data_IF_693280835065
#
_entry.id   IF_693280835065
#
_cell.length_a   1.000
_cell.length_b   1.000
_cell.length_c   1.000
_cell.angle_alpha   90.00
_cell.angle_beta   90.00
_cell.angle_gamma   90.00
#
_symmetry.space_group_name_H-M   'P 1'
#
loop_
_entity.id
_entity.type
_entity.pdbx_description
1 polymer ?
#
# COMPACT_ATOMS: atom_id res chain seq x y z
N UNK A 1 -26.50 -20.26 -3.70
CA UNK A 1 -26.12 -21.38 -4.30
C UNK A 1 -25.27 -21.86 -2.93
N UNK A 2 -24.06 -21.43 -2.39
CA UNK A 2 -23.17 -21.60 -1.45
C UNK A 2 -23.86 -22.23 -0.09
N UNK A 3 -25.09 -20.91 0.55
CA UNK A 3 -25.33 -21.25 1.57
C UNK A 3 -26.24 -22.57 1.72
N UNK A 4 -27.33 -22.87 0.74
CA UNK A 4 -27.94 -23.90 0.58
C UNK A 4 -27.36 -24.99 1.35
N UNK A 5 -26.11 -25.59 -0.04
CA UNK A 5 -25.52 -26.59 0.03
C UNK A 5 -25.11 -27.07 1.96
N UNK A 6 -24.08 -25.77 2.03
CA UNK A 6 -24.12 -25.87 3.05
C UNK A 6 -24.52 -25.93 4.23
N UNK A 7 -26.14 -25.70 4.77
CA UNK A 7 -26.91 -25.86 5.41
C UNK A 7 -27.43 -27.31 4.98
N UNK A 8 -27.99 -27.93 4.12
CA UNK A 8 -28.07 -29.40 4.02
C UNK A 8 -27.54 -30.48 4.15
N UNK A 9 -26.29 -30.07 5.05
CA UNK A 9 -25.26 -31.25 5.23
C UNK A 9 -25.38 -31.34 6.75
N UNK A 10 -25.95 -30.08 7.55
CA UNK A 10 -26.07 -30.37 8.90
C UNK A 10 -27.67 -30.86 9.26
N UNK A 11 -26.56 -31.74 9.98
CA UNK A 11 -27.81 -32.69 10.59
C UNK A 11 -29.09 -32.52 10.94
N UNK A 12 -28.64 -32.15 11.98
CA UNK A 12 -29.75 -31.24 13.33
C UNK A 12 -30.78 -29.91 12.85
N UNK A 13 -31.38 -30.00 13.11
CA UNK A 13 -32.44 -28.20 12.57
C UNK A 13 -32.46 -27.13 13.29
N UNK A 14 -32.01 -27.23 14.74
CA UNK A 14 -31.70 -26.24 15.44
C UNK A 14 -30.41 -25.95 15.22
N UNK A 15 -29.04 -26.18 15.06
CA UNK A 15 -28.19 -25.91 14.46
C UNK A 15 -28.06 -25.26 13.00
N UNK A 16 -28.95 -26.35 12.00
CA UNK A 16 -29.18 -25.63 11.01
C UNK A 16 -29.74 -24.14 10.92
N UNK A 17 -30.45 -24.05 11.60
CA UNK A 17 -31.18 -22.90 11.98
C UNK A 17 -30.47 -21.77 12.59
N UNK A 18 -29.46 -21.76 14.07
CA UNK A 18 -28.62 -21.10 14.09
C UNK A 18 -27.69 -20.49 13.13
N UNK A 19 -27.24 -21.60 12.27
CA UNK A 19 -26.06 -21.01 11.37
C UNK A 19 -26.63 -20.72 9.93
N UNK A 20 -27.87 -20.55 9.34
CA UNK A 20 -28.70 -19.94 8.62
C UNK A 20 -28.78 -18.30 9.31
N UNK A 21 -29.08 -18.58 10.27
CA UNK A 21 -28.98 -16.93 11.22
C UNK A 21 -28.12 -16.15 11.38
N UNK A 22 -26.91 -16.85 11.42
CA UNK A 22 -25.82 -16.51 11.53
C UNK A 22 -25.20 -16.21 10.19
N UNK A 23 -25.06 -17.35 9.16
CA UNK A 23 -24.89 -16.72 7.81
C UNK A 23 -25.21 -15.32 7.06
N UNK A 24 -27.09 -14.92 7.28
CA UNK A 24 -27.98 -14.09 7.14
C UNK A 24 -27.57 -13.05 7.57
N UNK A 25 -27.07 -12.81 8.62
CA UNK A 25 -26.28 -11.57 9.27
C UNK A 25 -25.08 -11.18 8.88
N UNK A 26 -24.11 -12.35 8.59
CA UNK A 26 -22.81 -11.87 8.07
C UNK A 26 -22.81 -11.40 6.38
N UNK A 27 -23.91 -12.10 5.98
CA UNK A 27 -23.89 -11.09 4.40
C UNK A 27 -24.61 -9.91 4.43
N UNK A 28 -25.04 -9.60 5.26
CA UNK A 28 -26.19 -8.53 5.56
C UNK A 28 -24.92 -6.94 5.85
N UNK A 29 -23.83 -7.90 6.73
CA UNK A 29 -23.18 -6.76 6.67
C UNK A 29 -22.10 -6.31 5.61
N UNK A 30 -21.87 -7.58 5.03
CA UNK A 30 -21.34 -7.48 3.90
C UNK A 30 -21.15 -6.78 2.93
N UNK A 31 -22.36 -6.90 2.68
CA UNK A 31 -23.62 -6.07 1.76
C UNK A 31 -23.54 -4.74 1.97
N UNK A 32 -23.26 -3.67 2.84
CA UNK A 32 -22.83 -2.57 3.33
C UNK A 32 -21.86 -1.57 2.82
N UNK A 33 -21.01 -2.21 2.29
CA UNK A 33 -19.87 -2.26 1.59
C UNK A 33 -19.82 -1.99 -0.37
N UNK A 34 -20.41 -2.95 -0.59
CA UNK A 34 -20.80 -3.39 -1.85
C UNK A 34 -21.73 -4.47 -2.36
N UNK A 35 -22.78 -4.34 -3.48
CA UNK A 35 -24.21 -5.36 -3.25
C UNK A 35 -23.19 -6.75 -3.22
N UNK A 36 -22.36 -6.89 -3.38
CA UNK A 36 -22.35 -8.17 -3.80
C UNK A 36 -20.44 -8.43 -2.48
N UNK A 37 -20.94 -7.81 -1.79
CA UNK A 37 -19.09 -7.86 -0.90
C UNK A 37 -19.63 -9.18 -0.49
N UNK A 38 -20.65 -9.78 0.32
CA UNK A 38 -20.36 -11.32 0.31
C UNK A 38 -19.63 -12.44 -1.04
N UNK A 39 -19.97 -12.18 -1.88
CA UNK A 39 -19.38 -13.04 -3.13
C UNK A 39 -17.70 -12.58 -2.98
N UNK A 40 -17.35 -11.35 -2.85
CA UNK A 40 -15.77 -10.65 -3.12
C UNK A 40 -14.86 -11.25 -1.47
N UNK A 41 -15.80 -11.39 -0.53
CA UNK A 41 -15.37 -12.21 0.65
C UNK A 41 -15.03 -12.78 0.72
N UNK A 42 -16.08 -14.23 0.27
CA UNK A 42 -15.88 -15.55 0.36
C UNK A 42 -14.78 -16.00 -0.72
N UNK A 43 -15.03 -15.32 -2.17
CA UNK A 43 -13.09 -15.62 -3.00
C UNK A 43 -12.08 -14.98 -2.69
N UNK A 44 -12.32 -14.00 -1.77
CA UNK A 44 -10.95 -13.58 -0.95
C UNK A 44 -10.27 -14.38 0.12
N UNK A 45 -11.30 -15.20 1.08
CA UNK A 45 -11.05 -15.92 2.13
C UNK A 45 -10.62 -17.04 1.41
N UNK A 46 -11.66 -17.75 0.29
CA UNK A 46 -10.95 -19.36 -0.18
C UNK A 46 -9.80 -18.98 -0.92
N UNK A 47 -9.42 -17.97 -1.81
CA UNK A 47 -8.12 -17.95 -1.88
C UNK A 47 -6.68 -17.86 -0.82
N UNK A 48 -7.32 -16.96 0.18
CA UNK A 48 -6.39 -16.98 1.01
C UNK A 48 -6.20 -18.36 1.80
N UNK A 49 -7.21 -19.00 2.20
CA UNK A 49 -6.83 -20.55 3.12
C UNK A 49 -6.76 -21.62 2.24
N UNK A 50 -7.68 -21.78 0.75
CA UNK A 50 -7.48 -22.89 0.30
C UNK A 50 -7.05 -23.19 -1.02
N UNK A 51 -6.81 -22.14 -1.93
CA UNK A 51 -6.42 -22.21 -3.49
C UNK A 51 -5.19 -22.96 -3.22
N UNK A 52 -4.64 -24.20 -3.65
CA UNK A 52 -3.55 -24.64 -3.92
C UNK A 52 -2.80 -24.25 -5.56
N UNK A 53 -3.36 -23.91 -6.36
CA UNK A 53 -3.17 -24.20 -7.45
C UNK A 53 -3.49 -22.78 -8.23
N UNK A 54 -2.78 -22.16 -9.57
CA UNK A 54 -3.81 -20.68 -10.15
C UNK A 54 -3.16 -21.83 -11.44
N UNK A 55 -3.83 -21.12 -12.67
CA UNK A 55 -3.46 -21.30 -14.14
C UNK A 55 -1.88 -20.95 -14.52
N UNK A 56 -1.68 -21.79 -15.46
CA UNK A 56 -0.62 -20.92 -16.00
C UNK A 56 -0.90 -20.14 -17.05
N UNK A 57 0.54 -19.14 -17.12
CA UNK A 57 0.61 -18.27 -17.98
C UNK A 57 0.90 -18.21 -19.35
N UNK A 58 -0.06 -19.09 -19.81
CA UNK A 58 0.17 -20.05 -21.21
C UNK A 58 -1.29 -20.09 -22.04
N UNK A 59 -1.90 -19.58 -23.73
CA UNK A 59 -2.69 -19.99 -24.15
C UNK A 59 -3.42 -21.15 -24.21
N UNK A 60 -4.48 -21.54 -23.72
CA UNK A 60 -5.17 -22.56 -23.60
C UNK A 60 -5.01 -23.75 -22.04
N UNK A 61 -4.06 -22.58 -21.03
CA UNK A 61 -3.93 -23.37 -19.71
C UNK A 61 -5.28 -23.64 -19.39
N UNK A 62 -5.55 -24.78 -18.21
CA UNK A 62 -7.19 -24.67 -18.17
C UNK A 62 -7.17 -24.01 -16.36
N UNK A 63 -8.44 -23.29 -16.35
CA UNK A 63 -8.40 -22.51 -15.32
C UNK A 63 -7.99 -23.52 -13.56
N UNK A 64 -7.56 -23.25 -12.69
CA UNK A 64 -7.31 -24.33 -11.63
C UNK A 64 -7.92 -23.45 -10.23
N UNK A 65 -7.57 -24.00 -9.33
CA UNK A 65 -8.28 -23.49 -7.76
C UNK A 65 -8.34 -21.90 -7.55
N UNK A 66 -7.63 -21.48 -7.74
CA UNK A 66 -7.10 -19.95 -8.08
C UNK A 66 -8.27 -18.83 -9.00
N UNK A 67 -8.55 -19.64 -10.12
CA UNK A 67 -9.61 -18.87 -11.18
C UNK A 67 -10.72 -19.78 -10.84
N UNK A 68 -11.10 -20.80 -10.81
CA UNK A 68 -12.33 -21.30 -10.46
C UNK A 68 -12.95 -20.79 -9.08
N UNK A 69 -12.50 -20.62 -7.84
CA UNK A 69 -12.65 -19.35 -6.52
C UNK A 69 -13.13 -18.36 -7.40
N UNK A 70 -12.26 -17.76 -8.42
CA UNK A 70 -12.83 -16.57 -8.91
C UNK A 70 -14.32 -16.42 -9.32
N UNK A 71 -14.35 -17.29 -10.28
CA UNK A 71 -15.82 -17.41 -10.68
C UNK A 71 -16.59 -18.43 -10.11
N UNK A 72 -16.71 -19.29 -10.13
CA UNK A 72 -17.34 -20.49 -9.65
C UNK A 72 -17.31 -21.27 -8.19
N UNK A 73 -16.59 -19.99 -7.21
CA UNK A 73 -16.50 -20.48 -6.07
C UNK A 73 -17.46 -21.87 -5.17
N UNK A 74 -19.00 -21.30 -5.31
CA UNK A 74 -19.74 -21.94 -4.81
C UNK A 74 -19.61 -23.67 -5.26
N UNK A 75 -19.43 -23.93 -6.66
CA UNK A 75 -18.88 -24.92 -7.10
C UNK A 75 -17.58 -25.59 -6.95
N UNK A 76 -16.71 -25.02 -6.60
CA UNK A 76 -15.35 -25.61 -6.38
C UNK A 76 -15.48 -25.89 -4.76
N UNK A 77 -16.48 -25.29 -3.93
CA UNK A 77 -16.19 -25.79 -2.34
C UNK A 77 -16.82 -26.93 -2.72
N UNK A 78 -18.03 -27.45 -3.17
CA UNK A 78 -18.59 -28.61 -3.23
C UNK A 78 -18.07 -29.02 -3.61
N UNK A 79 -17.50 -29.47 -5.04
CA UNK A 79 -16.01 -30.26 -5.76
C UNK A 79 -15.54 -30.41 -5.62
N UNK A 80 -14.31 -29.59 -4.64
CA UNK A 80 -13.48 -29.94 -3.53
C UNK A 80 -13.37 -29.92 -2.36
N UNK A 81 -14.97 -30.67 -1.50
CA UNK A 81 -15.16 -30.64 -0.05
C UNK A 81 -14.33 -31.36 0.85
N UNK A 82 -13.26 -32.22 -0.03
CA UNK A 82 -12.36 -33.08 1.13
C UNK A 82 -11.32 -32.22 1.05
N UNK A 83 -10.42 -31.18 0.57
CA UNK A 83 -9.58 -30.30 0.76
C UNK A 83 -9.86 -29.37 1.67
N UNK A 84 -11.05 -28.78 1.87
CA UNK A 84 -11.78 -28.07 2.73
C UNK A 84 -12.17 -28.86 4.35
N UNK A 85 -12.03 -30.25 3.99
CA UNK A 85 -11.87 -31.55 5.33
C UNK A 85 -13.75 -31.43 5.50
N UNK A 86 -14.91 -31.23 4.66
CA UNK A 86 -15.93 -31.52 4.99
C UNK A 86 -16.60 -32.85 4.80
N UNK A 87 -16.35 -33.28 5.82
CA UNK A 87 -16.53 -35.05 6.12
C UNK A 87 -18.02 -34.87 6.86
N UNK A 88 -18.49 -34.19 7.84
CA UNK A 88 -19.43 -34.24 8.24
C UNK A 88 -20.41 -33.08 8.58
N UNK A 89 -21.36 -33.21 9.70
CA UNK A 89 -22.04 -32.07 9.91
C UNK A 89 -21.63 -30.86 10.81
N UNK A 90 -20.78 -31.60 11.93
CA UNK A 90 -19.83 -30.96 12.59
C UNK A 90 -18.49 -30.27 11.89
N UNK A 91 -18.28 -30.34 10.15
CA UNK A 91 -17.36 -29.47 9.23
C UNK A 91 -18.25 -28.95 8.92
N UNK A 92 -19.37 -29.09 8.59
CA UNK A 92 -20.41 -27.96 7.61
C UNK A 92 -20.34 -26.70 8.85
N UNK A 93 -21.30 -27.30 10.16
CA UNK A 93 -21.37 -26.50 11.29
C UNK A 93 -19.72 -25.00 11.27
N UNK A 94 -18.81 -26.28 11.43
CA UNK A 94 -17.24 -25.01 11.83
C UNK A 94 -17.24 -24.28 10.31
N UNK A 95 -16.94 -25.06 9.55
CA UNK A 95 -16.81 -24.12 8.35
C UNK A 95 -17.73 -22.81 7.83
N UNK A 96 -18.78 -22.72 8.54
CA UNK A 96 -20.00 -21.70 8.36
C UNK A 96 -19.51 -20.92 9.89
N UNK A 97 -18.57 -21.17 10.95
CA UNK A 97 -18.63 -20.40 11.64
C UNK A 97 -17.16 -19.78 11.59
N UNK A 98 -15.98 -20.36 11.16
CA UNK A 98 -15.01 -19.78 10.36
C UNK A 98 -15.41 -18.64 9.38
N UNK A 99 -16.40 -18.78 8.39
CA UNK A 99 -17.06 -17.49 7.44
C UNK A 99 -17.29 -16.61 8.32
N UNK A 100 -18.19 -16.81 9.41
CA UNK A 100 -18.67 -15.44 10.25
C UNK A 100 -17.31 -15.30 10.66
N UNK A 101 -16.29 -15.99 11.05
CA UNK A 101 -15.01 -15.21 12.25
C UNK A 101 -14.22 -14.48 11.09
N UNK A 102 -14.01 -15.02 9.98
CA UNK A 102 -13.23 -13.95 8.53
C UNK A 102 -14.20 -12.94 8.35
N UNK A 103 -15.28 -12.79 8.34
CA UNK A 103 -16.27 -12.20 7.51
C UNK A 103 -15.85 -10.68 8.59
N UNK A 104 -16.36 -10.99 9.88
CA UNK A 104 -15.80 -9.64 10.43
C UNK A 104 -14.37 -9.83 10.59
N UNK A 105 -13.04 -10.47 10.25
CA UNK A 105 -11.89 -10.06 10.14
C UNK A 105 -11.83 -9.01 8.93
N UNK A 106 -12.40 -9.68 7.78
CA UNK A 106 -12.49 -8.78 6.79
C UNK A 106 -12.94 -7.54 6.43
N UNK A 107 -14.25 -7.48 7.62
CA UNK A 107 -14.35 -6.23 7.50
C UNK A 107 -14.07 -4.73 8.01
N UNK A 108 -12.74 -5.58 9.63
CA UNK A 108 -12.04 -4.57 9.69
C UNK A 108 -11.04 -3.91 8.72
N UNK A 109 -10.75 -4.96 7.97
CA UNK A 109 -9.99 -4.75 6.94
C UNK A 109 -10.29 -4.15 6.01
N UNK A 110 -11.66 -3.78 5.36
CA UNK A 110 -12.04 -2.74 4.71
C UNK A 110 -12.35 -1.44 5.68
N UNK A 111 -12.80 -1.29 6.31
CA UNK A 111 -12.51 -0.29 7.09
C UNK A 111 -11.15 0.20 7.25
N UNK A 112 -10.40 -0.22 7.90
CA UNK A 112 -8.92 0.19 7.61
C UNK A 112 -8.38 1.01 6.25
N UNK A 113 -9.06 0.09 5.20
CA UNK A 113 -8.84 0.66 3.70
C UNK A 113 -9.79 1.87 3.39
N UNK A 114 -10.22 2.67 4.48
CA UNK A 114 -11.48 3.23 4.41
C UNK A 114 -11.18 4.80 5.07
N UNK A 115 -10.41 3.75 6.34
CA UNK A 115 -10.27 4.93 7.68
C UNK A 115 -9.03 5.11 7.89
N UNK A 116 -8.32 5.97 8.17
CA UNK A 116 -6.84 6.34 8.73
C UNK A 116 -7.67 5.86 10.32
N UNK A 117 -6.18 5.15 10.88
CA UNK A 117 -6.35 5.00 12.08
C UNK A 117 -4.88 4.52 12.42
N UNK A 118 -4.25 4.93 13.54
CA UNK A 118 -2.97 4.65 13.77
C UNK A 118 -2.30 3.20 14.00
N UNK A 119 -3.26 2.32 14.16
CA UNK A 119 -3.18 1.04 14.49
C UNK A 119 -3.05 0.48 13.49
N UNK A 120 -3.43 0.27 12.40
CA UNK A 120 -3.94 0.02 10.66
C UNK A 120 -3.64 0.50 9.55
N UNK A 121 -2.66 1.86 9.89
CA UNK A 121 -1.99 2.95 9.04
C UNK A 121 -1.85 2.13 7.92
N UNK A 122 -1.05 1.44 7.43
CA UNK A 122 -0.10 0.60 6.07
C UNK A 122 -1.59 0.21 5.56
N UNK A 123 -2.64 -0.64 6.05
CA UNK A 123 -3.72 -0.84 5.37
C UNK A 123 -4.13 0.04 4.54
N UNK A 124 -4.24 1.59 4.88
CA UNK A 124 -5.07 2.55 4.58
C UNK A 124 -4.21 3.24 3.81
N UNK A 125 -2.73 3.30 3.30
CA UNK A 125 -1.49 3.20 2.42
C UNK A 125 -1.19 3.09 1.43
N UNK A 126 -1.77 1.69 1.64
CA UNK A 126 -1.65 0.34 0.51
C UNK A 126 -3.31 0.77 -0.37
N UNK A 127 -4.23 1.21 0.33
CA UNK A 127 -5.17 1.33 -0.39
C UNK A 127 -5.48 2.87 -1.35
N UNK A 128 -5.00 3.78 -0.82
CA UNK A 128 -4.42 4.80 -1.62
C UNK A 128 -3.68 4.93 -2.78
N UNK A 129 -3.16 3.64 -3.25
CA UNK A 129 -2.55 3.28 -4.24
C UNK A 129 -3.46 2.16 -5.41
N UNK A 130 -4.48 1.96 -4.63
CA UNK A 130 -5.21 1.12 -5.22
C UNK A 130 -4.90 -0.40 -5.36
N UNK A 131 -3.81 -1.07 -4.54
CA UNK A 131 -3.65 -2.31 -4.22
C UNK A 131 -4.99 -3.43 -4.00
N UNK A 132 -5.12 -3.69 -5.01
CA UNK A 132 -6.40 -4.63 -5.35
C UNK A 132 -6.41 -5.76 -4.58
N UNK A 133 -5.11 -6.39 -4.10
CA UNK A 133 -5.11 -7.84 -3.78
C UNK A 133 -4.86 -7.98 -2.46
N UNK A 134 -4.86 -6.50 -1.73
CA UNK A 134 -4.56 -6.91 -0.24
C UNK A 134 -5.43 -7.62 1.01
N UNK A 135 -6.47 -7.48 0.48
CA UNK A 135 -7.54 -8.57 1.40
C UNK A 135 -7.46 -9.99 1.20
N UNK A 136 -7.00 -10.70 0.33
CA UNK A 136 -6.31 -11.78 0.14
C UNK A 136 -5.17 -11.72 0.82
N UNK A 137 -4.24 -11.09 0.73
CA UNK A 137 -2.94 -11.41 1.62
C UNK A 137 -2.80 -10.88 3.19
N UNK A 138 -3.92 -10.28 3.63
CA UNK A 138 -4.18 -9.67 4.92
C UNK A 138 -4.75 -11.05 5.28
N UNK A 139 -5.53 -10.83 5.37
CA UNK A 139 -6.05 -12.95 5.26
C UNK A 139 -5.32 -14.10 5.41
N UNK A 140 -4.53 -14.63 4.76
CA UNK A 140 -4.02 -15.19 4.46
C UNK A 140 -3.37 -15.94 6.07
N UNK A 141 -2.68 -14.99 6.03
CA UNK A 141 -1.98 -16.03 8.01
C UNK A 141 -2.80 -15.96 9.13
N UNK A 142 -4.18 -15.63 9.20
CA UNK A 142 -5.20 -15.30 10.17
C UNK A 142 -5.43 -16.61 10.48
N UNK A 143 -5.48 -17.70 11.49
CA UNK A 143 -5.80 -18.36 12.11
C UNK A 143 -7.12 -18.20 12.83
N UNK A 144 -8.38 -19.67 13.06
CA UNK A 144 -9.60 -19.07 13.30
C UNK A 144 -9.55 -18.60 14.96
N UNK A 145 -8.40 -19.73 15.29
CA UNK A 145 -8.09 -19.30 16.75
C UNK A 145 -7.87 -18.40 17.26
N UNK A 146 -7.01 -17.20 16.39
CA UNK A 146 -6.15 -15.64 16.66
C UNK A 146 -7.30 -15.04 17.42
N UNK A 147 -6.88 -14.79 18.65
CA UNK A 147 -7.46 -13.36 19.02
C UNK A 147 -7.06 -12.24 18.05
N UNK A 148 -8.40 -11.03 18.53
CA UNK A 148 -8.38 -9.41 17.57
C UNK A 148 -6.80 -9.26 17.85
N UNK A 149 -6.05 -8.70 19.31
CA UNK A 149 -4.77 -8.37 18.73
C UNK A 149 -3.74 -8.75 17.71
N UNK A 150 -3.80 -10.56 18.12
CA UNK A 150 -3.08 -11.47 17.24
C UNK A 150 -3.36 -11.24 15.86
N UNK A 151 -4.74 -11.18 15.22
CA UNK A 151 -4.86 -10.73 14.17
C UNK A 151 -4.98 -9.50 13.55
N UNK A 152 -4.58 -8.36 14.36
CA UNK A 152 -4.01 -6.72 13.98
C UNK A 152 -2.84 -6.99 14.20
N UNK A 153 -1.82 -7.78 14.43
CA UNK A 153 -0.75 -7.82 14.43
C UNK A 153 -0.15 -8.59 12.90
N UNK A 154 -0.42 -9.67 12.60
CA UNK A 154 -0.72 -10.60 11.38
C UNK A 154 -0.81 -9.59 10.26
N UNK A 155 -2.13 -8.62 10.33
CA UNK A 155 -2.30 -7.87 9.25
C UNK A 155 -1.56 -6.74 9.11
N UNK A 156 -0.98 -5.71 10.30
CA UNK A 156 0.11 -4.97 10.20
C UNK A 156 1.51 -5.62 9.41
N UNK A 157 1.81 -6.87 9.74
CA UNK A 157 3.17 -7.18 9.24
C UNK A 157 3.30 -7.35 7.48
N UNK A 158 1.72 -7.91 6.94
CA UNK A 158 1.59 -8.14 5.67
C UNK A 158 1.26 -6.96 5.24
N UNK A 159 0.60 -5.99 5.48
CA UNK A 159 0.17 -4.96 5.12
C UNK A 159 1.63 -3.86 4.89
N UNK A 160 2.29 -3.61 6.04
CA UNK A 160 3.70 -3.18 5.49
C UNK A 160 5.01 -3.99 4.50
N UNK A 161 4.68 -5.23 4.20
CA UNK A 161 5.10 -6.11 3.28
C UNK A 161 4.73 -5.71 2.03
N UNK A 162 3.12 -5.43 1.92
CA UNK A 162 2.39 -4.49 0.69
C UNK A 162 3.17 -3.07 0.43
N UNK A 163 3.25 -2.89 1.30
CA UNK A 163 3.93 -1.28 1.41
C UNK A 163 5.58 -0.96 0.45
N UNK A 164 6.31 -1.85 1.13
CA UNK A 164 7.58 -2.51 0.51
C UNK A 164 6.98 -2.62 -1.32
N UNK A 165 6.80 -4.02 -1.25
CA UNK A 165 5.98 -4.34 -2.42
C UNK A 165 6.06 -3.66 -3.57
N UNK A 166 4.82 -2.78 -3.05
CA UNK A 166 4.49 -1.73 -4.34
C UNK A 166 5.37 -0.99 -4.69
N UNK A 167 6.26 -0.24 -3.66
CA UNK A 167 7.19 0.87 -3.66
C UNK A 167 8.19 -0.05 -4.71
N UNK A 168 9.21 -1.41 -4.15
CA UNK A 168 9.81 -1.71 -4.90
C UNK A 168 9.50 -2.09 -6.59
N UNK A 169 8.07 -2.54 -6.89
CA UNK A 169 7.31 -2.71 -8.22
C UNK A 169 7.61 -1.30 -9.15
N UNK A 170 6.79 -0.35 -8.46
CA UNK A 170 6.61 0.67 -9.23
C UNK A 170 7.83 1.81 -9.37
N UNK A 171 9.09 1.80 -8.78
CA UNK A 171 10.14 2.23 -9.09
C UNK A 171 11.08 1.71 -10.27
N UNK A 172 10.20 -0.08 -10.44
CA UNK A 172 10.97 -0.51 -11.88
C UNK A 172 10.09 -0.47 -12.67
N UNK A 173 9.35 0.39 -12.39
CA UNK A 173 8.16 0.97 -13.80
C UNK A 173 6.78 -0.47 -13.78
N UNK A 174 7.23 -1.23 -13.21
CA UNK A 174 6.13 -2.39 -13.26
C UNK A 174 4.63 -2.16 -12.65
N UNK A 175 3.87 -2.71 -12.99
CA UNK A 175 2.57 -2.07 -12.52
C UNK A 175 1.71 -3.39 -11.44
N UNK A 176 1.14 -2.60 -10.47
CA UNK A 176 0.78 -3.63 -9.32
C UNK A 176 -0.97 -4.06 -9.40
N UNK A 177 -1.29 -4.04 -10.86
CA UNK A 177 -2.22 -4.50 -11.41
C UNK A 177 -2.91 -5.32 -11.13
N UNK A 178 -4.01 -5.69 -11.03
CA UNK A 178 -3.92 -7.48 -10.34
C UNK A 178 -3.75 -8.36 -11.59
N UNK A 179 -4.11 -8.27 -12.78
CA UNK A 179 -2.91 -8.93 -14.10
C UNK A 179 -2.24 -9.47 -14.26
N UNK A 180 -0.75 -8.25 -13.46
CA UNK A 180 0.06 -8.47 -13.35
C UNK A 180 1.02 -8.85 -12.02
N UNK A 181 0.36 -9.13 -10.99
CA UNK A 181 0.76 -9.31 -9.27
C UNK A 181 -0.25 -10.87 -9.37
N UNK A 182 -0.95 -10.91 -9.91
CA UNK A 182 -1.55 -12.07 -9.25
C UNK A 182 -0.77 -13.61 -9.16
N UNK A 183 0.24 -13.56 -9.94
CA UNK A 183 0.74 -15.00 -9.23
C UNK A 183 2.09 -15.07 -8.20
N UNK A 184 2.64 -13.44 -8.20
CA UNK A 184 3.42 -13.24 -7.26
C UNK A 184 2.43 -13.75 -5.88
N UNK A 185 1.36 -12.80 -5.61
CA UNK A 185 0.46 -12.12 -4.79
C UNK A 185 0.03 -13.62 -4.04
N UNK A 186 -0.52 -15.01 -4.94
CA UNK A 186 -0.75 -16.68 -4.85
C UNK A 186 0.17 -17.03 -4.20
N UNK A 187 1.95 -16.99 -4.58
CA UNK A 187 2.57 -17.70 -4.03
C UNK A 187 2.84 -17.29 -2.78
N UNK A 188 3.25 -15.71 -2.40
CA UNK A 188 3.00 -15.65 -0.94
C UNK A 188 2.22 -15.94 -0.59
N UNK A 189 0.83 -15.70 -1.03
CA UNK A 189 -0.56 -16.10 -0.03
C UNK A 189 -0.09 -16.99 0.75
N UNK A 190 0.00 -18.70 -0.50
CA UNK A 190 0.07 -20.06 0.57
C UNK A 190 1.46 -20.04 1.33
N UNK A 191 2.30 -19.40 0.72
CA UNK A 191 3.70 -19.34 1.74
C UNK A 191 3.26 -18.64 2.74
N UNK A 192 2.40 -17.42 3.36
CA UNK A 192 2.14 -16.84 4.57
C UNK A 192 0.75 -17.78 5.31
N UNK A 193 0.42 -18.80 4.94
CA UNK A 193 -0.87 -19.03 4.94
C UNK A 193 -0.70 -19.80 6.85
N UNK A 194 -1.89 -19.04 7.10
CA UNK A 194 -2.31 -20.00 8.53
C UNK A 194 -0.98 -20.26 9.43
N UNK A 195 -0.06 -19.15 9.49
CA UNK A 195 0.98 -19.23 10.16
C UNK A 195 1.13 -18.49 11.52
N UNK A 196 1.35 -18.93 12.81
CA UNK A 196 2.24 -17.92 13.95
C UNK A 196 2.80 -16.68 13.41
N UNK A 197 2.76 -16.05 14.68
CA UNK A 197 4.00 -14.63 14.40
C UNK A 197 5.07 -14.54 14.22
N UNK A 198 6.28 -15.28 14.59
CA UNK A 198 7.08 -15.73 14.59
C UNK A 198 7.63 -16.77 12.86
N UNK A 199 7.05 -17.89 12.29
CA UNK A 199 7.33 -18.11 11.34
C UNK A 199 6.50 -16.92 10.37
N UNK A 200 5.70 -15.98 10.33
CA UNK A 200 4.85 -15.19 9.21
C UNK A 200 5.84 -13.95 9.12
N UNK A 201 6.72 -13.70 10.51
CA UNK A 201 8.18 -12.72 10.41
C UNK A 201 9.30 -13.16 9.38
N UNK A 202 9.93 -14.56 9.77
CA UNK A 202 10.80 -14.93 8.45
C UNK A 202 10.26 -15.33 7.72
N UNK A 203 8.66 -15.48 7.01
CA UNK A 203 8.84 -15.91 5.78
C UNK A 203 8.66 -14.45 4.93
N UNK A 204 7.70 -13.18 5.20
CA UNK A 204 7.96 -12.05 5.00
C UNK A 204 9.27 -11.25 4.88
N UNK A 205 10.16 -11.48 6.01
CA UNK A 205 11.25 -11.02 5.65
C UNK A 205 12.24 -12.11 4.46
N UNK A 206 12.01 -12.94 3.98
CA UNK A 206 12.60 -13.85 2.78
C UNK A 206 11.73 -13.18 1.74
N UNK A 207 10.75 -12.94 2.05
CA UNK A 207 9.55 -12.07 0.48
C UNK A 207 10.21 -10.96 0.44
N UNK A 208 10.17 -9.75 1.58
CA UNK A 208 11.31 -8.68 1.51
C UNK A 208 12.71 -8.77 0.78
N UNK A 209 13.73 -9.87 1.12
CA UNK A 209 14.89 -10.00 0.74
C UNK A 209 14.90 -10.62 -0.69
N UNK A 210 13.69 -11.45 -1.22
CA UNK A 210 13.49 -11.76 -2.43
C UNK A 210 13.17 -10.44 -3.38
N UNK A 211 12.78 -9.29 -3.11
CA UNK A 211 12.06 -8.11 -3.70
C UNK A 211 13.58 -7.67 -4.17
N UNK A 212 14.49 -7.92 -3.63
CA UNK A 212 16.06 -7.43 -4.27
C UNK A 212 15.89 -5.94 -4.66
N UNK A 213 15.38 -4.83 -3.63
CA UNK A 213 14.41 -4.15 -3.45
C UNK A 213 16.23 -2.84 -3.10
N UNK A 214 17.05 -2.06 -4.22
CA UNK A 214 18.21 -1.09 -4.23
C UNK A 214 17.46 0.19 -4.19
N UNK A 215 17.38 1.16 -2.99
CA UNK A 215 16.73 2.34 -3.37
C UNK A 215 17.71 3.28 -4.18
N UNK A 216 18.94 3.05 -4.35
CA UNK A 216 19.91 3.76 -5.19
C UNK A 216 19.26 3.73 -6.78
N UNK A 217 19.11 2.48 -7.08
CA UNK A 217 18.78 2.26 -8.38
C UNK A 217 17.36 2.28 -8.65
N UNK A 218 16.51 2.21 -7.95
CA UNK A 218 15.16 2.76 -8.29
C UNK A 218 14.68 4.34 -7.56
N UNK A 219 15.55 5.05 -7.32
CA UNK A 219 14.96 6.23 -7.15
C UNK A 219 15.71 7.11 -8.74
N UNK A 220 17.18 6.71 -8.81
CA UNK A 220 17.93 7.75 -9.88
C UNK A 220 17.24 7.47 -11.60
N UNK A 221 16.36 6.55 -11.63
CA UNK A 221 15.50 6.61 -12.74
C UNK A 221 14.03 7.11 -12.33
N UNK A 222 13.94 7.19 -11.21
CA UNK A 222 12.29 7.50 -10.51
C UNK A 222 11.66 9.15 -11.02
N UNK A 223 10.89 9.14 -12.60
CA UNK A 223 10.36 10.18 -13.13
C UNK A 223 9.59 10.36 -13.18
N UNK A 224 8.48 11.27 -12.91
CA UNK A 224 7.16 11.26 -13.11
C UNK A 224 6.59 11.31 -14.70
N UNK A 225 5.54 10.75 -14.61
CA UNK A 225 4.54 10.52 -15.44
C UNK A 225 3.12 9.69 -15.65
N UNK A 226 2.35 9.58 -16.78
CA UNK A 226 1.17 9.21 -16.09
C UNK A 226 0.78 8.04 -15.51
N UNK A 227 1.95 7.17 -15.65
CA UNK A 227 1.67 5.99 -14.64
C UNK A 227 2.27 5.72 -13.32
N UNK A 228 3.23 6.78 -13.08
CA UNK A 228 4.07 7.07 -12.01
C UNK A 228 3.06 8.30 -10.85
N UNK A 229 2.88 9.15 -11.80
CA UNK A 229 1.81 10.22 -10.55
C UNK A 229 1.34 9.60 -9.47
N UNK A 230 0.45 8.62 -9.66
CA UNK A 230 -0.09 8.30 -8.18
C UNK A 230 0.84 7.63 -6.67
N UNK A 231 1.62 6.81 -7.73
CA UNK A 231 3.04 6.24 -6.40
C UNK A 231 3.60 7.23 -6.16
N UNK A 232 4.35 8.35 -7.07
CA UNK A 232 5.32 9.52 -6.59
C UNK A 232 4.46 10.24 -5.53
N UNK A 233 3.28 10.71 -5.71
CA UNK A 233 2.16 11.18 -4.70
C UNK A 233 2.39 10.41 -3.27
N UNK A 234 2.29 9.43 -3.56
CA UNK A 234 2.03 8.19 -2.06
C UNK A 234 3.50 8.67 -2.16
N UNK A 235 4.89 8.07 -2.57
CA UNK A 235 5.88 8.50 -1.52
C UNK A 235 6.88 9.48 -1.59
N UNK A 236 5.82 10.82 -1.91
CA UNK A 236 6.64 12.22 -1.32
C UNK A 236 5.27 12.56 0.21
N UNK A 237 4.26 11.89 -0.13
CA UNK A 237 3.60 11.81 1.23
C UNK A 237 3.71 10.83 2.31
N UNK A 238 4.18 9.89 2.05
CA UNK A 238 4.81 8.89 2.92
C UNK A 238 6.17 9.69 3.65
N UNK A 239 7.03 9.68 2.83
CA UNK A 239 8.38 10.72 3.45
C UNK A 239 7.57 11.51 3.92
N UNK A 240 7.19 13.09 3.71
CA UNK A 240 6.89 13.80 4.66
C UNK A 240 6.17 13.33 5.80
N UNK A 241 5.46 12.59 5.58
CA UNK A 241 4.69 12.47 6.96
C UNK A 241 5.90 11.83 8.00
N UNK A 242 6.50 10.72 6.89
CA UNK A 242 7.55 10.27 8.16
C UNK A 242 8.34 11.48 8.81
N UNK A 243 8.99 12.23 8.17
CA UNK A 243 9.79 13.04 8.86
C UNK A 243 8.94 13.98 9.46
N UNK A 244 7.86 14.21 9.70
CA UNK A 244 6.91 15.22 10.42
C UNK A 244 6.73 14.16 12.04
N UNK A 245 6.34 12.62 11.65
CA UNK A 245 6.26 11.86 12.75
C UNK A 245 7.48 11.99 13.83
N UNK A 246 9.01 11.65 12.97
CA UNK A 246 9.90 11.54 13.63
C UNK A 246 10.60 13.04 14.19
N UNK A 247 9.49 14.29 14.20
CA UNK A 247 10.04 16.05 13.96
C UNK A 247 8.96 16.40 15.42
N UNK A 248 8.06 15.46 15.65
CA UNK A 248 7.28 15.75 16.98
C UNK A 248 5.90 16.84 16.34
N UNK A 249 5.77 16.08 14.88
CA UNK A 249 4.82 17.00 14.29
C UNK A 249 3.77 15.91 14.12
N UNK A 250 2.52 15.19 13.93
CA UNK A 250 1.33 14.51 13.43
C UNK A 250 1.23 14.15 12.12
N UNK A 251 1.17 13.78 11.31
CA UNK A 251 1.35 13.14 9.82
C UNK A 251 0.37 13.84 9.29
N UNK A 252 0.83 14.69 8.13
CA UNK A 252 -0.33 14.96 7.22
C UNK A 252 -0.74 14.21 6.58
N UNK A 253 -0.57 13.07 5.95
CA UNK A 253 -0.21 12.06 5.22
C UNK A 253 -1.93 11.93 4.77
N UNK A 254 -2.71 11.89 5.62
CA UNK A 254 -4.25 11.66 4.88
C UNK A 254 -4.89 13.21 4.23
N UNK A 255 -3.95 14.20 4.60
CA UNK A 255 -4.43 15.51 3.59
C UNK A 255 -3.63 15.37 2.09
N UNK A 256 -2.14 15.06 2.20
CA UNK A 256 -1.53 14.71 1.21
C UNK A 256 -2.46 14.16 0.04
N UNK A 257 -3.39 13.06 0.49
CA UNK A 257 -3.23 12.03 -0.20
C UNK A 257 -4.95 12.57 -0.72
N UNK A 258 -5.53 13.52 -0.33
CA UNK A 258 -6.88 13.49 -0.35
C UNK A 258 -7.16 14.45 -1.13
N UNK A 259 -7.98 13.66 -2.87
CA UNK A 259 -7.91 14.42 -3.62
C UNK A 259 -9.54 15.19 -3.53
N UNK A 260 -10.59 14.73 -2.67
CA UNK A 260 -11.76 15.32 -2.27
C UNK A 260 -12.35 16.49 -2.18
N UNK A 261 -10.91 17.69 -1.82
CA UNK A 261 -11.23 18.49 -1.63
C UNK A 261 -11.36 19.84 -2.50
N UNK A 262 -11.74 20.86 -2.14
CA UNK A 262 -11.33 22.00 -3.22
C UNK A 262 -10.06 22.67 -3.68
N UNK A 263 -9.04 22.24 -2.61
CA UNK A 263 -7.66 22.34 -2.23
C UNK A 263 -6.63 21.86 -2.15
N UNK A 264 -6.62 19.89 -2.46
CA UNK A 264 -6.01 19.02 -2.53
C UNK A 264 -4.45 19.28 -2.69
N UNK A 265 -3.57 18.49 -2.08
CA UNK A 265 -2.66 18.15 -2.48
C UNK A 265 -2.42 18.18 -3.92
N UNK A 266 -1.26 18.76 -4.73
CA UNK A 266 -0.47 18.23 -5.84
C UNK A 266 0.71 18.39 -6.07
N UNK A 267 1.30 17.46 -6.82
CA UNK A 267 3.07 17.48 -7.13
C UNK A 267 3.17 18.87 -7.71
N UNK A 268 4.20 19.43 -7.27
CA UNK A 268 4.59 20.69 -7.33
C UNK A 268 5.95 20.61 -8.26
N UNK A 269 6.71 21.14 -9.28
CA UNK A 269 8.37 20.92 -9.86
C UNK A 269 8.49 22.09 -9.35
N UNK A 270 10.33 21.54 -9.12
CA UNK A 270 10.62 23.13 -8.23
C UNK A 270 10.83 23.91 -9.74
N UNK A 271 11.81 23.30 -10.54
CA UNK A 271 11.65 23.91 -11.46
C UNK A 271 10.55 23.99 -12.29
N UNK A 272 10.60 25.07 -12.87
CA UNK A 272 9.49 25.81 -13.47
C UNK A 272 9.89 25.31 -15.47
N UNK A 273 8.48 25.74 -15.83
CA UNK A 273 8.50 24.37 -17.31
C UNK A 273 8.88 25.61 -18.70
N UNK A 274 10.47 26.33 -18.08
CA UNK A 274 11.02 27.30 -19.19
C UNK A 274 12.32 26.68 -19.72
N UNK A 275 12.93 26.21 -20.88
CA UNK A 275 13.90 25.32 -21.22
C UNK A 275 14.72 26.20 -21.45
N UNK A 276 14.45 27.20 -21.89
CA UNK A 276 14.95 28.75 -22.47
C UNK A 276 15.73 29.49 -21.49
N UNK A 277 15.39 29.31 -20.03
CA UNK A 277 16.10 29.89 -19.07
C UNK A 277 17.34 28.80 -18.62
N UNK A 278 17.16 27.91 -18.69
CA UNK A 278 17.84 27.12 -18.32
C UNK A 278 18.82 26.17 -19.51
N UNK A 279 19.03 26.55 -20.42
CA UNK A 279 20.43 26.24 -21.71
C UNK A 279 21.83 26.01 -21.52
N UNK A 280 21.98 26.89 -20.09
CA UNK A 280 23.36 26.48 -19.94
C UNK A 280 23.44 25.57 -18.83
N UNK A 281 22.40 24.64 -18.95
CA UNK A 281 22.92 23.57 -17.85
C UNK A 281 22.13 22.05 -18.29
N UNK A 282 21.25 22.48 -19.15
CA UNK A 282 20.56 21.37 -19.91
C UNK A 282 21.01 21.42 -21.19
N UNK A 283 21.31 20.27 -21.93
CA UNK A 283 21.57 20.10 -23.17
C UNK A 283 20.49 20.36 -24.16
N UNK A 284 19.40 20.06 -24.18
CA UNK A 284 17.85 20.04 -24.96
C UNK A 284 17.01 20.12 -24.06
N UNK A 285 15.84 20.53 -24.51
CA UNK A 285 14.47 19.74 -23.85
C UNK A 285 14.27 19.03 -22.98
N UNK A 286 14.92 17.33 -23.71
CA UNK A 286 14.42 16.27 -23.22
C UNK A 286 15.07 16.07 -22.35
N UNK A 287 16.74 16.38 -21.79
CA UNK A 287 17.67 16.31 -20.58
C UNK A 287 17.12 17.14 -19.54
N UNK A 288 16.18 18.08 -19.94
CA UNK A 288 15.64 19.35 -18.90
C UNK A 288 14.12 18.74 -18.61
N UNK A 289 13.45 18.19 -19.15
CA UNK A 289 12.48 17.54 -19.13
C UNK A 289 12.68 15.55 -17.74
N UNK A 290 13.57 15.71 -18.54
CA UNK A 290 13.80 14.55 -17.52
C UNK A 290 14.31 14.73 -16.11
N UNK A 291 15.52 15.50 -15.90
CA UNK A 291 15.60 16.25 -14.57
C UNK A 291 14.38 17.12 -13.75
N UNK A 292 13.80 17.50 -14.78
CA UNK A 292 12.76 18.73 -13.66
C UNK A 292 11.40 17.65 -13.43
N UNK A 293 11.33 16.55 -14.32
CA UNK A 293 10.40 14.99 -13.61
C UNK A 293 11.07 13.99 -12.65
N UNK A 294 12.28 14.39 -12.08
CA UNK A 294 13.06 13.35 -11.45
C UNK A 294 12.06 13.43 -10.25
N UNK A 295 11.90 12.45 -9.49
CA UNK A 295 11.32 12.40 -8.15
C UNK A 295 11.93 13.76 -7.23
N UNK A 296 13.78 13.67 -7.43
CA UNK A 296 14.13 14.72 -6.60
C UNK A 296 14.61 16.39 -6.95
N UNK A 297 13.08 16.52 -8.04
CA UNK A 297 12.67 18.11 -8.66
C UNK A 297 11.57 17.63 -8.08
N UNK A 298 10.80 17.08 -7.05
CA UNK A 298 9.33 17.30 -7.11
C UNK A 298 8.96 17.16 -5.48
N UNK A 299 7.72 18.08 -5.14
CA UNK A 299 7.46 17.85 -3.70
C UNK A 299 5.89 17.92 -3.72
N UNK A 300 5.05 18.06 -2.79
CA UNK A 300 3.64 18.31 -2.79
C UNK A 300 3.40 20.05 -1.96
N UNK A 301 2.42 20.59 -2.63
CA UNK A 301 1.87 21.63 -1.93
C UNK A 301 0.28 21.92 -2.75
N UNK A 302 -0.36 22.35 -1.71
CA UNK A 302 -1.70 23.04 -2.07
C UNK A 302 -1.83 23.61 -3.17
N UNK A 303 -3.13 22.89 -3.96
CA UNK A 303 -3.19 23.22 -5.48
C UNK A 303 -3.09 24.40 -5.64
N UNK A 304 -3.67 25.59 -4.86
CA UNK A 304 -4.12 26.99 -4.86
C UNK A 304 -2.73 27.86 -4.81
N UNK A 305 -1.70 27.12 -4.22
CA UNK A 305 -0.37 27.41 -4.05
C UNK A 305 0.48 27.10 -5.13
N UNK A 306 0.31 26.19 -5.34
CA UNK A 306 0.67 25.48 -6.82
C UNK A 306 0.36 26.38 -7.84
N UNK A 307 -0.53 26.75 -8.60
CA UNK A 307 -0.98 27.74 -9.26
C UNK A 307 -0.66 29.06 -9.43
N UNK A 308 -0.88 29.62 -7.64
CA UNK A 308 -0.48 30.50 -7.39
C UNK A 308 1.45 31.10 -7.73
N UNK A 309 2.45 30.17 -7.82
CA UNK A 309 3.62 30.29 -7.98
C UNK A 309 3.58 29.92 -9.61
N UNK A 310 2.90 29.38 -10.35
CA UNK A 310 3.36 29.53 -11.79
C UNK A 310 4.05 29.40 -12.34
N UNK A 311 4.90 30.38 -13.44
CA UNK A 311 6.03 29.86 -13.86
C UNK A 311 7.10 31.00 -12.82
N UNK A 312 6.95 30.76 -11.63
CA UNK A 312 7.92 31.21 -10.66
C UNK A 312 9.20 30.66 -10.91
N UNK A 313 10.80 31.77 -10.86
CA UNK A 313 11.68 31.24 -10.34
C UNK A 313 11.70 30.85 -8.98
N UNK A 314 13.06 29.56 -8.79
CA UNK A 314 13.57 29.59 -7.99
C UNK A 314 13.30 30.37 -6.40
N UNK A 315 13.81 31.16 -6.49
CA UNK A 315 14.27 32.12 -5.59
C UNK A 315 12.76 32.80 -4.60
N UNK A 316 11.86 33.02 -5.54
CA UNK A 316 10.46 33.52 -5.22
C UNK A 316 9.92 32.03 -4.81
N UNK A 317 9.79 30.82 -5.43
CA UNK A 317 8.95 29.52 -5.10
C UNK A 317 9.82 29.07 -3.38
N UNK A 318 11.11 29.49 -3.07
CA UNK A 318 11.75 29.09 -2.27
C UNK A 318 10.98 30.02 -0.95
N UNK A 319 10.77 31.19 -0.82
CA UNK A 319 10.01 32.32 -0.02
C UNK A 319 8.69 31.67 0.46
N UNK A 320 7.84 30.85 -0.74
CA UNK A 320 7.18 29.96 -0.54
C UNK A 320 6.88 28.75 0.11
N UNK A 321 8.04 27.77 -0.29
CA UNK A 321 8.01 27.04 0.41
C UNK A 321 8.26 27.04 1.67
N UNK A 322 9.28 28.18 2.34
CA UNK A 322 9.13 28.10 3.57
C UNK A 322 8.84 29.07 4.35
N UNK A 323 7.16 29.23 3.95
CA UNK A 323 6.22 29.82 4.66
C UNK A 323 5.30 28.74 5.36
N UNK A 324 4.27 29.60 5.72
CA UNK A 324 2.96 28.11 6.45
C UNK A 324 2.26 28.17 5.32
N UNK A 325 2.70 27.80 4.13
CA UNK A 325 1.86 27.60 2.82
C UNK A 325 2.89 26.02 2.79
N UNK A 326 4.02 25.92 2.89
CA UNK A 326 5.06 24.57 2.60
C UNK A 326 4.57 23.53 3.99
N UNK A 327 5.49 22.71 3.95
CA UNK A 327 5.75 21.65 4.99
C UNK A 327 6.99 21.11 5.07
N UNK A 328 7.74 20.56 6.14
CA UNK A 328 9.13 19.98 6.51
C UNK A 328 10.40 19.90 5.57
N UNK A 329 9.18 19.00 4.49
CA UNK A 329 10.14 18.98 2.98
C UNK A 329 10.52 19.71 2.29
N UNK A 330 9.47 21.10 2.08
CA UNK A 330 9.91 21.71 1.35
C UNK A 330 10.52 22.89 2.13
N UNK A 331 10.48 23.12 3.08
CA UNK A 331 10.94 24.19 3.81
C UNK A 331 12.57 23.68 4.02
N UNK A 332 12.77 22.47 3.95
CA UNK A 332 14.05 22.14 3.92
C UNK A 332 14.98 22.47 2.77
N UNK A 333 14.38 23.03 1.84
CA UNK A 333 15.37 23.60 0.55
C UNK A 333 15.55 24.77 1.21
N UNK A 334 15.33 25.69 2.02
CA UNK A 334 15.87 27.10 2.69
C UNK A 334 16.41 26.81 4.10
N UNK A 335 17.37 27.97 4.51
CA UNK A 335 18.10 28.04 5.59
C UNK A 335 17.29 27.88 6.98
N UNK A 336 16.23 28.74 6.96
CA UNK A 336 14.97 28.50 8.00
C UNK A 336 14.75 26.96 8.68
N UNK A 337 14.78 26.22 7.90
CA UNK A 337 14.88 24.93 8.19
C UNK A 337 15.85 24.64 9.77
N UNK A 338 16.68 25.24 9.19
CA UNK A 338 18.42 25.12 10.12
C UNK A 338 18.56 25.57 10.96
N UNK A 339 17.80 26.48 11.30
CA UNK A 339 17.96 27.82 12.01
C UNK A 339 16.99 27.46 13.58
N UNK A 340 15.67 27.14 12.99
CA UNK A 340 14.74 27.53 13.92
C UNK A 340 14.11 26.41 14.21
N UNK A 341 14.34 24.85 14.11
CA UNK A 341 14.07 23.67 14.06
C UNK A 341 15.08 22.67 14.59
N UNK A 342 14.76 22.82 16.24
CA UNK A 342 16.00 22.08 16.87
C UNK A 342 15.36 20.44 16.49
N UNK A 343 14.57 20.00 16.38
CA UNK A 343 13.98 18.70 16.15
C UNK A 343 14.16 18.30 14.94
N UNK A 344 13.97 19.11 13.91
CA UNK A 344 14.41 18.76 12.56
C UNK A 344 16.16 18.41 12.30
N UNK A 345 16.67 19.13 12.96
CA UNK A 345 18.54 19.09 13.23
C UNK A 345 18.63 17.55 13.46
N UNK A 346 18.33 17.59 14.97
CA UNK A 346 17.93 16.19 15.24
C UNK A 346 17.57 15.31 14.87
N UNK A 347 16.62 15.19 13.71
CA UNK A 347 16.41 13.98 12.68
C UNK A 347 17.74 13.71 11.90
N UNK A 348 17.68 14.73 11.47
CA UNK A 348 18.94 15.00 10.04
C UNK A 348 19.95 14.13 10.89
N UNK A 349 20.53 14.49 12.31
CA UNK A 349 21.51 14.16 12.81
C UNK A 349 21.80 12.90 13.15
N UNK A 350 21.04 12.55 13.73
CA UNK A 350 20.36 10.78 14.27
C UNK A 350 20.22 9.77 12.95
N UNK A 351 20.03 10.34 11.78
CA UNK A 351 19.81 9.19 10.32
C UNK A 351 20.88 9.68 9.60
N UNK A 352 21.92 10.70 9.79
CA UNK A 352 22.87 11.01 8.98
C UNK A 352 22.34 11.49 7.46
N UNK A 353 21.48 12.28 7.64
CA UNK A 353 20.75 12.78 6.34
C UNK A 353 21.07 13.50 5.73
N UNK A 354 21.86 13.82 4.22
CA UNK A 354 22.49 15.08 4.00
C UNK A 354 21.59 15.90 3.30
N UNK A 355 20.52 16.94 4.04
CA UNK A 355 20.02 17.78 3.95
C UNK A 355 20.77 18.83 4.21
N UNK A 356 20.37 19.54 3.25
CA UNK A 356 21.38 21.42 3.17
C UNK A 356 20.27 21.87 2.74
N UNK A 357 20.24 23.13 2.85
CA UNK A 357 19.98 24.51 2.00
C UNK A 357 20.38 24.69 0.87
N UNK A 358 19.53 25.17 -0.64
CA UNK A 358 19.44 25.46 -1.88
C UNK A 358 19.77 27.07 -1.98
N UNK A 359 20.73 27.98 -2.21
CA UNK A 359 20.57 29.46 -2.87
C UNK A 359 20.26 29.17 -4.60
N UNK A 360 20.30 27.93 -5.53
CA UNK A 360 20.15 28.04 -6.53
C UNK A 360 19.40 26.55 -6.39
N UNK A 361 18.87 26.31 -7.46
CA UNK A 361 18.23 24.55 -8.10
C UNK A 361 18.40 24.49 -9.26
N UNK A 362 18.97 23.55 -9.56
CA UNK A 362 19.54 22.78 -10.88
C UNK A 362 20.13 21.23 -10.52
N UNK A 363 20.47 20.65 -11.63
CA UNK A 363 21.06 19.36 -11.49
C UNK A 363 21.83 18.78 -10.28
N UNK A 364 22.27 19.51 -10.28
CA UNK A 364 23.75 19.10 -8.71
C UNK A 364 22.06 19.22 -7.76
N UNK A 365 21.59 20.13 -7.15
CA UNK A 365 20.82 20.24 -6.22
C UNK A 365 19.52 18.78 -6.19
N UNK A 366 19.04 18.28 -7.80
CA UNK A 366 17.89 17.22 -7.51
C UNK A 366 18.90 16.32 -7.31
N UNK A 367 20.38 15.89 -7.96
CA UNK A 367 20.82 15.27 -7.55
C UNK A 367 21.03 14.61 -5.66
N UNK A 368 21.55 15.66 -4.81
CA UNK A 368 21.71 16.04 -3.53
C UNK A 368 20.57 15.48 -3.18
N UNK A 369 19.59 16.25 -3.43
CA UNK A 369 18.01 15.29 -2.87
C UNK A 369 17.67 14.21 -3.42
N UNK A 370 18.50 13.60 -4.22
CA UNK A 370 17.79 11.94 -4.60
C UNK A 370 18.40 11.25 -3.70
N UNK A 371 19.93 11.53 -3.13
CA UNK A 371 20.81 11.41 -2.19
C UNK A 371 20.26 10.86 -1.10
N UNK A 372 19.26 12.29 -0.59
CA UNK A 372 18.73 12.07 0.89
C UNK A 372 17.49 11.33 0.79
N UNK A 373 16.79 11.42 -0.77
CA UNK A 373 15.66 10.54 -0.98
C UNK A 373 15.83 9.02 -0.57
N UNK A 374 17.20 8.29 -1.08
CA UNK A 374 17.34 7.04 -1.10
C UNK A 374 17.78 6.90 0.33
N UNK A 375 18.42 7.73 1.22
CA UNK A 375 18.66 7.12 2.46
C UNK A 375 16.70 7.32 3.33
N UNK A 376 15.85 8.16 3.68
CA UNK A 376 14.68 8.65 4.06
C UNK A 376 13.50 6.55 3.50
N UNK A 377 14.12 6.59 1.91
CA UNK A 377 13.80 5.25 1.91
C UNK A 377 13.73 4.19 2.76
N UNK A 378 14.95 3.95 2.92
CA UNK A 378 15.73 3.40 3.44
C UNK A 378 15.17 3.10 4.96
N UNK A 379 14.64 4.17 5.63
CA UNK A 379 14.09 4.35 6.88
C UNK A 379 12.80 3.85 7.15
N UNK A 380 11.82 4.65 5.65
CA UNK A 380 10.48 4.24 5.81
C UNK A 380 10.27 2.82 5.44
N UNK A 381 10.50 1.77 4.47
CA UNK A 381 10.28 0.79 3.83
C UNK A 381 11.75 -0.48 4.05
N UNK A 382 12.02 -0.43 5.35
CA UNK A 382 12.68 -1.31 6.07
C UNK A 382 12.53 -2.73 6.40
N UNK A 383 12.97 -3.60 6.84
CA UNK A 383 12.53 -4.73 7.33
C UNK A 383 12.14 -5.25 8.94
N UNK A 384 12.79 -3.96 9.41
CA UNK A 384 12.68 -3.75 11.58
C UNK A 384 11.72 -4.70 11.72
N UNK A 385 10.86 -4.85 11.34
CA UNK A 385 9.06 -5.29 11.49
C UNK A 385 9.28 -6.98 11.70
N UNK A 386 10.49 -7.91 11.21
CA UNK A 386 10.47 -8.68 10.61
C UNK A 386 11.59 -9.65 11.49
N UNK A 387 12.02 -9.05 11.44
CA UNK A 387 13.54 -9.20 12.72
C UNK A 387 12.60 -9.30 14.22
#
# INVERSE_FOLDING_TARGET
MLKGYLLSEIKSDSIREKMNGLWKEKVLTLKKYDDKGDEIFIKAWLRAHYAETIREAKAGAVNKDFDIIGGFFHKWVRDERDKLGLNGSDDFELFIKKFAKFAEVYERIRQAETTFAEETKYVYYNAQVNFTLQPQLLLAPVCYEDSWPVIIEKINLVARFIDVLIVSRVTKCSSVNYSTIKNFVFNVTKDIRMTDIPTLKQKLEQQYINLAFDPAAALSNLGLNSFTKKYIKNILARITGFIEEHTGVASNYCNYMNTQTKNPFEIEHIITDHYEWFTAEYSDQDDFRRWRNSIGALLLLHKSINASLNDAKYDYKLKKYCSNEGNIYTESLGDLAYQNNPQFKKFVLDNNLGFKSYASFGKNEIAERIAVLIDLVKLVWNDDMFM
#
